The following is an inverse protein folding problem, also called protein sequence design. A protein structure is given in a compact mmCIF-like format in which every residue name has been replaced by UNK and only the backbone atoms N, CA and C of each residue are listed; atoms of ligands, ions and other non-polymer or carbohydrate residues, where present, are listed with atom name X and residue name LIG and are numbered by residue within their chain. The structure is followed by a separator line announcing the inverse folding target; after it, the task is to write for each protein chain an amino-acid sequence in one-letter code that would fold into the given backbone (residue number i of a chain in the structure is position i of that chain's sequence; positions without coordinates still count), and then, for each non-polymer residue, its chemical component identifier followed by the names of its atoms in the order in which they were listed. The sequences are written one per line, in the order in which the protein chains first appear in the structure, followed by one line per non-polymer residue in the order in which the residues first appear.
data_IF_726865235803
#
_entry.id   IF_726865235803
#
_cell.length_a   1.000
_cell.length_b   1.000
_cell.length_c   1.000
_cell.angle_alpha   90.00
_cell.angle_beta   90.00
_cell.angle_gamma   90.00
#
_symmetry.space_group_name_H-M   'P 1'
#
loop_
_entity.id
_entity.type
_entity.pdbx_description
1 polymer ?
#
# COMPACT_ATOMS: atom_id res chain seq x y z
N UNK A 1 7.08 43.92 22.55
CA UNK A 1 6.79 42.88 22.91
C UNK A 1 7.20 41.85 21.58
N UNK A 2 7.32 41.80 20.54
CA UNK A 2 7.78 41.10 19.61
C UNK A 2 9.38 40.36 20.14
N UNK A 3 10.20 41.35 20.08
CA UNK A 3 11.79 41.07 20.17
C UNK A 3 12.46 40.56 21.57
N UNK A 4 11.41 40.68 22.89
CA UNK A 4 11.39 39.85 23.92
C UNK A 4 10.85 38.45 23.62
N UNK A 5 9.73 37.87 22.78
CA UNK A 5 9.60 36.77 22.29
C UNK A 5 10.53 36.06 21.56
N UNK A 6 11.32 36.84 20.88
CA UNK A 6 11.91 36.68 19.60
C UNK A 6 13.46 36.03 20.27
N UNK A 7 13.62 36.77 21.21
CA UNK A 7 14.94 36.39 22.06
C UNK A 7 14.98 35.21 22.60
N UNK A 8 13.96 34.77 23.55
CA UNK A 8 13.32 33.86 23.92
C UNK A 8 13.07 32.61 23.40
N UNK A 9 12.46 33.01 22.09
CA UNK A 9 12.77 31.38 21.13
C UNK A 9 14.11 31.01 21.32
N UNK A 10 15.06 32.00 20.60
CA UNK A 10 16.38 31.93 20.51
C UNK A 10 17.15 30.93 21.45
N UNK A 11 17.02 31.44 22.35
CA UNK A 11 17.32 30.87 23.67
C UNK A 11 17.61 29.77 24.24
N UNK A 12 15.76 29.73 23.95
CA UNK A 12 15.36 27.79 24.14
C UNK A 12 15.48 26.91 23.04
N UNK A 13 16.02 27.17 21.95
CA UNK A 13 16.16 26.38 20.87
C UNK A 13 18.37 26.46 20.93
N UNK A 14 18.86 26.93 21.73
CA UNK A 14 20.35 27.31 21.92
C UNK A 14 21.03 28.07 20.63
N UNK A 15 19.85 28.76 20.02
CA UNK A 15 21.03 29.53 18.61
C UNK A 15 20.80 28.00 17.63
N UNK A 16 19.97 27.37 17.56
CA UNK A 16 20.16 25.96 16.66
C UNK A 16 18.77 26.22 15.65
N UNK A 17 19.04 27.07 14.42
CA UNK A 17 17.88 27.68 13.59
C UNK A 17 18.37 26.78 12.53
N UNK A 18 17.60 25.86 12.41
CA UNK A 18 17.26 25.13 10.79
C UNK A 18 17.86 23.61 11.04
N UNK A 19 16.92 22.59 10.96
CA UNK A 19 16.96 21.58 10.56
C UNK A 19 16.35 21.06 9.22
N UNK A 20 16.68 20.20 8.34
CA UNK A 20 16.62 19.76 7.14
C UNK A 20 15.00 19.33 7.24
N UNK A 21 14.38 19.85 6.04
CA UNK A 21 12.54 19.93 6.30
C UNK A 21 12.20 18.80 5.13
N UNK A 22 10.84 18.54 4.91
CA UNK A 22 10.52 17.83 3.95
C UNK A 22 10.28 18.43 2.86
N UNK A 23 10.28 19.55 2.38
CA UNK A 23 10.38 20.06 1.22
C UNK A 23 11.70 20.05 1.09
N UNK A 24 12.73 20.20 1.81
CA UNK A 24 14.25 19.93 0.98
C UNK A 24 14.72 18.86 0.56
N UNK A 25 14.48 17.56 1.42
CA UNK A 25 14.22 16.01 0.92
C UNK A 25 13.10 15.93 -0.48
N UNK A 26 12.13 16.25 -0.13
CA UNK A 26 11.21 16.37 -1.92
C UNK A 26 12.00 16.81 -2.94
N UNK A 27 12.54 18.20 -2.80
CA UNK A 27 13.33 18.58 -3.79
C UNK A 27 14.41 17.91 -4.32
N UNK A 28 15.61 17.15 -3.67
CA UNK A 28 16.45 16.12 -4.06
C UNK A 28 15.79 14.61 -4.34
N UNK A 29 14.69 14.12 -3.75
CA UNK A 29 13.90 13.59 -4.33
C UNK A 29 13.40 13.25 -6.14
N UNK A 30 13.32 14.64 -6.64
CA UNK A 30 12.42 15.43 -7.62
C UNK A 30 13.74 15.51 -8.47
N UNK A 31 14.57 16.08 -8.35
CA UNK A 31 15.51 16.13 -9.04
C UNK A 31 16.71 15.36 -9.75
N UNK A 32 16.63 13.90 -9.16
CA UNK A 32 17.05 12.64 -9.33
C UNK A 32 16.26 11.89 -10.86
N UNK A 33 14.49 12.36 -10.81
CA UNK A 33 13.91 11.64 -11.94
C UNK A 33 13.25 12.97 -12.95
N UNK A 34 13.01 12.49 -13.88
CA UNK A 34 12.25 13.64 -15.15
C UNK A 34 11.44 14.53 -14.23
N UNK A 35 11.60 15.94 -14.63
CA UNK A 35 10.75 16.88 -13.83
C UNK A 35 9.57 16.71 -14.06
N UNK A 36 8.44 16.85 -13.15
CA UNK A 36 7.53 16.64 -13.37
C UNK A 36 6.12 17.77 -12.18
N UNK A 37 5.70 18.61 -12.73
CA UNK A 37 5.29 19.93 -11.62
C UNK A 37 3.84 19.54 -10.68
N UNK A 38 4.09 18.98 -11.73
CA UNK A 38 2.12 18.18 -11.30
C UNK A 38 2.72 17.25 -9.96
N UNK A 39 3.44 16.34 -9.87
CA UNK A 39 3.66 15.14 -8.92
C UNK A 39 4.65 16.16 -8.03
N UNK A 40 5.70 17.23 -8.33
CA UNK A 40 5.81 17.74 -7.18
C UNK A 40 4.65 19.04 -6.29
N UNK A 41 3.96 19.37 -7.16
CA UNK A 41 2.87 20.15 -6.15
C UNK A 41 2.08 19.17 -5.35
N UNK A 42 1.48 18.09 -5.83
CA UNK A 42 0.63 17.00 -5.08
C UNK A 42 1.46 16.22 -4.23
N UNK A 43 2.85 15.96 -4.04
CA UNK A 43 3.89 15.67 -2.87
C UNK A 43 4.23 16.89 -1.82
N UNK A 44 4.29 18.08 -2.22
CA UNK A 44 4.10 19.35 -1.18
C UNK A 44 3.02 19.32 -0.58
N UNK A 45 1.61 19.45 -1.16
CA UNK A 45 0.12 19.33 -0.62
C UNK A 45 -0.18 17.93 0.19
N UNK A 46 0.41 16.65 0.18
CA UNK A 46 0.36 15.51 0.59
C UNK A 46 1.18 16.17 1.69
N UNK A 47 2.59 15.96 1.70
CA UNK A 47 3.67 16.86 3.09
C UNK A 47 3.18 17.90 4.02
N UNK A 48 2.32 18.74 3.59
CA UNK A 48 2.02 20.01 4.25
C UNK A 48 0.94 19.06 5.29
N UNK A 49 -0.22 18.76 4.46
CA UNK A 49 -1.49 17.94 5.16
C UNK A 49 -0.41 16.87 6.53
N UNK A 50 0.37 16.26 5.89
CA UNK A 50 1.42 15.81 7.04
C UNK A 50 1.50 16.75 8.55
N UNK A 51 1.86 17.88 8.23
CA UNK A 51 2.35 18.75 9.56
C UNK A 51 1.07 19.19 10.21
N UNK A 52 -0.02 19.32 10.00
CA UNK A 52 -1.30 19.27 10.70
C UNK A 52 -1.59 18.60 11.77
N UNK A 53 -0.91 16.77 11.88
CA UNK A 53 -1.10 16.29 12.75
C UNK A 53 0.16 15.59 13.73
N UNK A 54 -0.01 15.52 15.02
CA UNK A 54 1.02 14.97 15.71
C UNK A 54 1.45 14.14 15.40
N UNK A 55 0.82 12.98 14.55
CA UNK A 55 0.96 11.40 14.65
C UNK A 55 2.33 11.70 13.69
N UNK A 56 2.68 12.44 12.59
CA UNK A 56 4.09 12.76 12.02
C UNK A 56 5.03 13.34 12.57
N UNK A 57 4.68 14.23 13.89
CA UNK A 57 5.50 14.57 14.68
C UNK A 57 7.16 14.38 14.76
N UNK A 58 7.04 12.97 15.12
CA UNK A 58 8.04 11.93 15.52
C UNK A 58 8.89 11.28 14.24
N UNK A 59 7.80 11.65 13.09
CA UNK A 59 8.65 10.62 11.71
C UNK A 59 9.87 11.98 11.44
N UNK A 60 10.75 11.27 10.81
CA UNK A 60 11.83 11.53 10.65
C UNK A 60 11.62 12.90 8.95
N UNK A 61 11.83 13.75 8.49
CA UNK A 61 11.60 14.78 7.69
C UNK A 61 11.62 13.73 5.94
N UNK A 62 12.79 13.13 5.52
CA UNK A 62 13.39 11.83 5.10
C UNK A 62 11.92 11.35 4.86
N UNK A 63 11.57 10.59 4.98
CA UNK A 63 10.47 9.56 5.84
C UNK A 63 9.54 9.72 4.91
N UNK A 64 8.62 11.29 5.63
CA UNK A 64 7.45 11.63 5.57
C UNK A 64 7.75 12.15 3.62
N UNK A 65 8.92 12.52 2.58
CA UNK A 65 8.80 13.32 1.60
C UNK A 65 9.08 11.78 1.09
N UNK A 66 9.62 10.77 1.15
CA UNK A 66 9.27 9.56 0.19
C UNK A 66 8.15 9.08 0.12
N UNK A 67 7.19 8.74 1.28
CA UNK A 67 6.05 9.07 1.53
C UNK A 67 5.04 9.41 0.91
N UNK A 68 5.54 10.48 0.85
CA UNK A 68 4.42 11.81 0.41
C UNK A 68 4.15 11.62 -0.90
N UNK A 69 5.89 11.21 -1.70
CA UNK A 69 6.37 11.55 -3.31
C UNK A 69 5.72 10.09 -3.43
N UNK A 70 5.80 9.19 -2.67
CA UNK A 70 5.26 7.66 -3.31
C UNK A 70 3.63 7.91 -3.27
N UNK A 71 3.15 8.66 -2.70
CA UNK A 71 1.30 8.59 -2.26
C UNK A 71 1.12 9.28 -3.77
N UNK A 72 1.44 10.95 -4.21
CA UNK A 72 1.56 11.65 -4.92
C UNK A 72 1.55 11.02 -6.19
N UNK A 73 2.78 9.98 -6.81
CA UNK A 73 2.87 9.04 -8.04
C UNK A 73 1.62 8.46 -8.06
N UNK A 74 1.14 8.03 -7.02
CA UNK A 74 0.01 6.70 -7.06
C UNK A 74 -1.02 7.20 -7.34
N UNK A 75 -1.50 8.62 -6.74
CA UNK A 75 -2.78 9.42 -7.16
C UNK A 75 -2.86 9.97 -8.53
N UNK A 76 -1.79 10.08 -8.82
CA UNK A 76 -1.53 10.68 -10.46
C UNK A 76 -1.96 9.74 -11.31
N UNK A 77 -0.92 8.54 -11.20
CA UNK A 77 -1.07 7.08 -12.18
C UNK A 77 0.21 7.40 -12.69
N UNK A 78 1.01 8.23 -11.82
CA UNK A 78 2.93 7.86 -12.42
C UNK A 78 3.54 6.69 -11.74
N UNK A 79 4.53 6.38 -12.67
CA UNK A 79 5.47 5.24 -11.98
C UNK A 79 5.95 5.46 -11.29
N UNK A 80 6.86 4.44 -10.33
CA UNK A 80 6.68 4.50 -8.93
C UNK A 80 8.43 4.37 -8.92
N UNK A 81 9.26 4.99 -8.12
CA UNK A 81 10.58 4.94 -8.34
C UNK A 81 11.56 3.34 -8.17
N UNK A 82 11.94 3.51 -9.07
CA UNK A 82 12.73 2.14 -8.93
C UNK A 82 13.46 1.54 -7.37
N UNK A 83 13.54 0.29 -7.36
CA UNK A 83 14.22 -0.32 -6.15
C UNK A 83 15.40 0.10 -5.63
N UNK A 84 16.21 0.71 -6.38
CA UNK A 84 17.89 1.36 -6.45
C UNK A 84 17.78 2.59 -5.74
N UNK A 85 16.71 3.42 -6.32
CA UNK A 85 16.29 4.50 -5.62
C UNK A 85 16.60 5.11 -4.56
N UNK A 86 16.88 6.42 -3.58
CA UNK A 86 16.21 6.75 -2.54
C UNK A 86 14.65 7.23 -2.48
N UNK A 87 13.99 7.54 -2.81
CA UNK A 87 12.75 7.90 -2.68
C UNK A 87 11.81 6.43 -2.65
N UNK A 88 12.67 5.03 -3.47
CA UNK A 88 12.11 4.12 -3.09
C UNK A 88 11.94 3.42 -1.33
N UNK A 89 12.63 4.07 -0.66
CA UNK A 89 12.65 3.74 0.57
C UNK A 89 12.60 3.95 1.37
N UNK A 90 10.93 3.89 1.41
CA UNK A 90 9.81 4.60 2.01
C UNK A 90 9.09 4.01 3.57
N UNK A 91 8.83 4.15 4.81
CA UNK A 91 8.59 3.58 5.76
C UNK A 91 6.85 2.79 5.47
N UNK A 92 6.45 1.50 5.17
CA UNK A 92 5.12 1.31 4.83
C UNK A 92 4.18 1.98 5.91
N UNK A 93 4.57 2.24 7.28
CA UNK A 93 3.57 2.56 8.10
C UNK A 93 2.84 4.02 7.98
N UNK A 94 4.31 4.92 7.98
CA UNK A 94 4.03 6.27 7.73
C UNK A 94 3.32 6.13 6.48
N UNK A 95 3.49 5.68 5.03
CA UNK A 95 2.64 6.11 3.70
C UNK A 95 1.47 5.38 4.03
N UNK A 96 0.88 4.46 4.94
CA UNK A 96 -0.26 3.79 5.50
C UNK A 96 -1.23 4.87 6.31
N UNK A 97 -0.26 5.54 7.37
CA UNK A 97 -1.02 6.74 8.13
C UNK A 97 -1.58 7.73 7.19
N UNK A 98 -0.41 8.37 6.46
CA UNK A 98 -0.39 9.40 5.48
C UNK A 98 -2.00 9.44 4.70
N UNK A 99 -1.65 8.52 3.94
CA UNK A 99 -3.53 8.29 3.56
C UNK A 99 -4.71 7.83 3.52
N UNK A 100 -4.43 7.30 5.68
CA UNK A 100 -5.75 7.35 6.11
C UNK A 100 -6.18 9.29 6.53
N UNK A 101 -5.08 10.11 6.12
CA UNK A 101 -5.20 11.36 6.79
C UNK A 101 -5.99 12.13 6.00
N UNK A 102 -5.50 12.23 4.54
CA UNK A 102 -6.24 12.75 3.19
C UNK A 102 -7.59 13.01 2.80
N UNK A 103 -8.49 12.32 3.74
CA UNK A 103 -9.90 12.85 3.79
C UNK A 103 -10.26 13.82 4.54
N UNK A 104 -9.43 14.24 5.08
CA UNK A 104 -9.81 15.35 6.28
C UNK A 104 -8.43 16.66 6.00
N UNK A 105 -8.09 16.76 4.73
CA UNK A 105 -7.75 18.09 4.96
C UNK A 105 -8.17 19.60 5.33
N UNK A 106 -7.10 20.69 5.98
CA UNK A 106 -7.64 21.76 6.09
C UNK A 106 -8.35 22.60 5.59
N UNK A 107 -9.06 23.02 5.15
CA UNK A 107 -9.86 24.50 4.90
C UNK A 107 -8.99 25.21 3.95
N UNK A 108 -7.91 26.09 4.60
CA UNK A 108 -7.00 26.77 4.28
C UNK A 108 -5.92 26.13 3.15
N UNK A 109 -5.50 25.06 3.64
CA UNK A 109 -4.43 24.58 2.63
C UNK A 109 -5.19 23.69 1.31
N UNK A 110 -6.53 23.67 1.38
CA UNK A 110 -7.39 22.88 -0.07
C UNK A 110 -7.45 24.37 -1.17
N UNK A 111 -7.55 25.66 -0.39
CA UNK A 111 -7.72 27.15 -0.74
C UNK A 111 -6.35 27.01 -1.42
N UNK A 112 -5.15 27.17 -0.74
CA UNK A 112 -3.96 27.40 -1.52
C UNK A 112 -3.64 26.31 -2.70
N UNK A 113 -3.65 25.03 -2.60
CA UNK A 113 -3.48 23.78 -3.67
C UNK A 113 -4.86 23.70 -4.75
N UNK A 114 -5.95 24.76 -4.58
CA UNK A 114 -6.86 24.84 -5.69
C UNK A 114 -6.49 25.57 -6.40
N UNK A 115 -5.46 26.39 -6.72
CA UNK A 115 -4.89 27.48 -7.80
C UNK A 115 -4.15 26.92 -8.54
N UNK A 116 -4.12 27.20 -10.00
CA UNK A 116 -3.09 26.99 -10.92
C UNK A 116 -1.43 27.13 -10.73
N UNK A 117 -1.57 27.65 -9.81
CA UNK A 117 -0.33 27.67 -9.78
C UNK A 117 0.65 26.30 -9.25
N UNK A 118 -0.80 25.50 -8.45
CA UNK A 118 -0.46 24.15 -7.84
C UNK A 118 -0.65 23.23 -8.50
N UNK A 119 -0.76 23.44 -9.85
CA UNK A 119 -1.52 22.05 -10.91
C UNK A 119 -3.07 22.03 -10.33
N UNK A 120 -3.71 23.10 -9.61
CA UNK A 120 -4.70 22.11 -9.18
C UNK A 120 -5.35 20.71 -8.22
N UNK A 121 -4.06 20.35 -7.47
CA UNK A 121 -3.49 19.20 -6.97
C UNK A 121 -4.93 18.94 -6.07
N UNK A 122 -5.16 19.77 -5.25
CA UNK A 122 -6.29 19.60 -3.78
C UNK A 122 -7.50 19.34 -4.67
N UNK A 123 -8.21 19.85 -5.89
CA UNK A 123 -9.08 19.08 -6.64
C UNK A 123 -8.69 18.36 -7.40
N UNK A 124 -7.66 17.17 -8.02
CA UNK A 124 -7.26 16.28 -8.26
C UNK A 124 -7.80 15.17 -6.72
N UNK A 125 -6.96 15.59 -5.98
CA UNK A 125 -7.03 14.69 -4.79
C UNK A 125 -8.82 14.30 -4.44
N UNK A 126 -9.25 15.54 -4.40
CA UNK A 126 -10.88 15.08 -4.34
C UNK A 126 -11.63 14.52 -4.79
N UNK A 127 -11.19 14.87 -6.29
CA UNK A 127 -11.80 13.60 -7.28
C UNK A 127 -11.42 12.28 -7.64
N UNK A 128 -10.64 12.02 -6.96
CA UNK A 128 -9.75 10.46 -6.70
C UNK A 128 -10.11 9.81 -5.68
N UNK A 129 -10.37 10.80 -4.60
CA UNK A 129 -10.91 10.06 -2.94
C UNK A 129 -12.28 9.97 -3.80
N UNK A 130 -13.00 10.83 -4.25
CA UNK A 130 -14.32 10.39 -4.50
C UNK A 130 -14.75 9.86 -5.09
N UNK A 131 -13.52 8.94 -6.35
CA UNK A 131 -13.76 7.87 -7.47
C UNK A 131 -13.74 6.50 -6.39
N UNK A 132 -12.71 6.70 -5.50
CA UNK A 132 -12.07 5.32 -5.10
C UNK A 132 -13.14 5.05 -3.85
N UNK A 133 -14.13 6.22 -3.25
CA UNK A 133 -15.63 6.00 -2.44
C UNK A 133 -16.89 5.06 -3.07
N UNK A 134 -16.94 5.48 -4.51
CA UNK A 134 -17.74 5.44 -5.42
C UNK A 134 -17.56 3.78 -6.01
N UNK A 135 -16.13 3.34 -6.03
CA UNK A 135 -15.49 1.36 -5.90
C UNK A 135 -15.99 0.83 -4.89
N UNK A 136 -16.13 1.73 -3.84
CA UNK A 136 -15.95 0.97 -2.69
C UNK A 136 -17.26 0.54 -2.03
N UNK A 137 -18.03 1.39 -2.22
CA UNK A 137 -19.56 1.20 -2.33
C UNK A 137 -20.09 0.30 -3.18
N UNK A 138 -20.20 -0.56 -4.25
CA UNK A 138 -20.26 -1.31 -5.32
C UNK A 138 -20.10 -2.99 -4.50
N UNK A 139 -21.18 -3.24 -3.93
CA UNK A 139 -21.54 -4.54 -3.39
C UNK A 139 -21.80 -5.47 -4.77
N UNK A 140 -20.65 -6.00 -5.02
CA UNK A 140 -20.84 -7.32 -6.50
C UNK A 140 -22.56 -7.88 -6.04
N UNK A 141 -23.08 -7.63 -7.19
CA UNK A 141 -24.52 -8.51 -7.00
C UNK A 141 -24.74 -9.89 -6.09
N UNK A 142 -25.03 -10.22 -5.34
CA UNK A 142 -24.79 -11.67 -5.10
C UNK A 142 -25.20 -12.66 -6.05
N UNK A 143 -24.59 -13.66 -6.49
CA UNK A 143 -24.96 -14.71 -7.56
C UNK A 143 -25.99 -15.62 -6.70
N UNK A 144 -27.37 -15.66 -7.96
CA UNK A 144 -28.04 -16.06 -7.59
C UNK A 144 -28.45 -17.60 -7.22
N UNK A 145 -29.08 -17.45 -5.84
CA UNK A 145 -29.15 -18.60 -4.88
C UNK A 145 -29.74 -19.59 -5.89
N UNK A 146 -28.81 -20.50 -6.26
CA UNK A 146 -29.58 -21.61 -7.33
C UNK A 146 -30.37 -22.58 -6.33
N UNK A 147 -31.95 -22.59 -6.28
CA UNK A 147 -32.89 -23.17 -5.39
C UNK A 147 -32.82 -24.88 -5.97
N UNK A 148 -31.43 -25.86 -5.38
CA UNK A 148 -31.62 -27.05 -5.40
C UNK A 148 -32.09 -27.25 -4.69
N UNK A 149 -33.52 -27.15 -4.17
CA UNK A 149 -34.30 -28.12 -3.95
C UNK A 149 -34.53 -28.81 -4.74
N UNK A 150 -35.39 -30.06 -4.41
CA UNK A 150 -36.05 -31.66 -5.17
C UNK A 150 -35.71 -32.15 -5.89
N UNK A 151 -34.88 -32.62 -5.60
CA UNK A 151 -34.11 -34.10 -6.63
C UNK A 151 -33.89 -35.05 -5.99
N UNK A 152 -33.53 -35.27 -4.40
CA UNK A 152 -33.21 -36.24 -3.70
C UNK A 152 -33.86 -37.43 -2.95
N UNK A 153 -34.92 -37.36 -3.64
CA UNK A 153 -35.98 -38.39 -3.44
C UNK A 153 -36.66 -39.07 -4.08
N UNK A 154 -35.94 -39.95 -5.93
CA UNK A 154 -36.22 -40.43 -6.42
C UNK A 154 -35.29 -41.98 -6.48
N UNK A 155 -34.60 -42.03 -5.98
CA UNK A 155 -33.57 -43.34 -5.98
C UNK A 155 -33.64 -44.48 -5.16
N UNK A 156 -34.96 -44.59 -4.80
CA UNK A 156 -34.61 -46.37 -3.52
C UNK A 156 -35.65 -47.26 -4.38
N UNK A 157 -35.35 -48.43 -4.55
CA UNK A 157 -36.21 -49.41 -5.18
C UNK A 157 -35.62 -49.97 -6.38
N UNK A 158 -35.42 -50.80 -6.72
CA UNK A 158 -34.70 -51.85 -8.32
C UNK A 158 -32.96 -51.83 -7.30
N UNK A 159 -32.65 -53.14 -7.02
CA UNK A 159 -33.13 -54.72 -7.28
C UNK A 159 -31.89 -55.45 -5.68
N UNK A 160 -32.69 -55.77 -5.22
CA UNK A 160 -32.26 -57.10 -4.13
C UNK A 160 -32.24 -58.30 -4.83
N UNK A 161 -31.21 -59.18 -4.77
CA UNK A 161 -30.90 -60.83 -4.86
C UNK A 161 -29.72 -61.31 -5.86
N UNK A 162 -28.88 -61.22 -4.97
CA UNK A 162 -27.60 -62.40 -5.24
C UNK A 162 -26.92 -63.05 -6.52
N UNK A 163 -25.79 -63.77 -6.39
CA UNK A 163 -25.12 -64.45 -5.24
C UNK A 163 -23.81 -65.07 -6.09
N UNK A 164 -22.81 -64.96 -5.20
CA UNK A 164 -21.68 -66.08 -5.50
C UNK A 164 -20.77 -66.35 -7.11
N UNK A 165 -19.26 -65.81 -6.77
CA UNK A 165 -18.36 -66.83 -7.18
C UNK A 165 -17.10 -66.46 -6.57
N UNK A 166 -16.00 -67.23 -6.01
CA UNK A 166 -14.79 -66.81 -5.67
C UNK A 166 -13.37 -66.84 -6.58
N UNK A 167 -12.37 -66.11 -6.14
CA UNK A 167 -11.19 -65.20 -6.76
C UNK A 167 -10.00 -66.76 -7.25
N UNK A 168 -8.76 -66.13 -7.74
CA UNK A 168 -7.97 -65.56 -7.28
C UNK A 168 -6.41 -64.43 -8.30
N UNK A 169 -5.71 -63.70 -7.29
CA UNK A 169 -4.47 -63.52 -7.41
C UNK A 169 -4.02 -63.15 -9.55
N UNK A 170 -3.10 -61.89 -9.67
CA UNK A 170 -1.88 -62.01 -9.45
C UNK A 170 -1.25 -59.96 -9.54
N UNK A 171 -0.90 -59.74 -8.50
CA UNK A 171 0.22 -58.70 -8.61
C UNK A 171 0.68 -57.70 -9.59
N UNK A 172 0.15 -56.37 -8.53
CA UNK A 172 1.18 -55.31 -9.07
C UNK A 172 1.71 -53.94 -8.45
N UNK A 173 2.64 -53.77 -7.71
CA UNK A 173 3.65 -53.28 -6.69
C UNK A 173 3.03 -51.91 -6.43
N UNK A 174 3.02 -51.63 -5.69
CA UNK A 174 3.58 -50.12 -4.81
C UNK A 174 2.71 -49.04 -4.86
N UNK A 175 2.21 -48.47 -3.17
CA UNK A 175 3.17 -47.80 -2.47
C UNK A 175 1.83 -46.42 -2.49
N UNK A 176 0.83 -46.38 -1.80
CA UNK A 176 0.29 -45.22 -0.99
C UNK A 176 0.88 -44.30 -0.77
N UNK A 177 0.59 -42.89 -1.04
CA UNK A 177 -0.57 -41.87 -1.11
C UNK A 177 -0.64 -41.56 0.26
N UNK A 178 0.04 -40.36 0.60
CA UNK A 178 -0.03 -39.42 1.94
C UNK A 178 -1.73 -39.14 1.96
N UNK A 179 -2.93 -39.12 3.00
CA UNK A 179 -3.82 -38.39 2.77
C UNK A 179 -3.60 -36.72 3.60
N UNK A 180 -4.34 -35.68 2.84
CA UNK A 180 -4.63 -34.20 2.96
C UNK A 180 -5.76 -34.84 4.62
N UNK A 181 -5.26 -33.83 5.36
CA UNK A 181 -6.45 -33.41 6.39
C UNK A 181 -6.50 -32.15 6.20
N UNK A 182 -8.11 -32.03 5.80
CA UNK A 182 -8.44 -30.04 6.09
C UNK A 182 -8.43 -29.40 7.26
N UNK A 183 -7.78 -28.15 7.68
CA UNK A 183 -7.57 -27.06 8.87
C UNK A 183 -8.96 -26.20 8.26
N UNK A 184 -9.86 -26.65 8.65
CA UNK A 184 -10.59 -25.83 9.11
C UNK A 184 -10.05 -24.36 9.10
N UNK A 185 -11.11 -23.34 8.09
CA UNK A 185 -11.09 -22.20 7.89
C UNK A 185 -12.20 -21.45 9.12
N UNK A 186 -11.41 -21.05 10.11
CA UNK A 186 -12.27 -19.78 10.96
C UNK A 186 -12.02 -18.90 10.37
N UNK A 187 -13.15 -18.24 9.75
CA UNK A 187 -14.00 -16.80 9.40
C UNK A 187 -13.74 -15.54 10.45
N UNK A 188 -12.73 -14.55 10.65
CA UNK A 188 -13.13 -13.66 10.88
C UNK A 188 -12.55 -12.48 10.13
N UNK A 189 -12.81 -11.10 9.87
CA UNK A 189 -13.60 -10.54 9.10
C UNK A 189 -12.64 -9.48 8.05
N UNK A 190 -13.57 -9.04 6.86
CA UNK A 190 -13.38 -8.28 5.79
C UNK A 190 -13.43 -6.74 6.45
N UNK A 191 -12.37 -5.88 6.10
CA UNK A 191 -12.45 -4.49 5.54
C UNK A 191 -11.09 -3.69 6.27
N UNK A 192 -10.66 -3.22 4.99
CA UNK A 192 -9.33 -2.41 5.09
C UNK A 192 -8.60 -3.11 4.43
N UNK A 193 -8.36 -3.68 3.35
CA UNK A 193 -6.87 -3.62 2.80
C UNK A 193 -7.36 -3.93 0.99
N UNK A 194 -7.55 -2.61 0.75
CA UNK A 194 -8.00 -2.29 -1.10
C UNK A 194 -6.26 -2.50 -0.99
N UNK A 195 -6.05 -3.54 -1.69
CA UNK A 195 -4.81 -4.02 -2.88
C UNK A 195 -4.42 -2.36 -3.40
N UNK A 196 -2.94 -1.86 -3.35
CA UNK A 196 -2.19 -1.31 -3.98
C UNK A 196 -1.27 -2.72 -4.34
N UNK A 197 -1.03 -2.97 -5.72
CA UNK A 197 -0.69 -3.89 -6.50
C UNK A 197 0.43 -3.97 -5.98
N UNK A 198 1.16 -4.59 -4.97
CA UNK A 198 2.09 -5.39 -4.81
C UNK A 198 2.65 -6.68 -5.22
N UNK A 199 2.08 -6.93 -6.36
CA UNK A 199 2.67 -7.66 -7.22
C UNK A 199 3.23 -8.11 -8.21
N UNK A 200 4.52 -7.89 -8.46
CA UNK A 200 5.95 -8.72 -8.98
C UNK A 200 7.32 -8.65 -8.26
N UNK A 201 7.02 -8.97 -6.96
CA UNK A 201 8.16 -9.26 -6.31
C UNK A 201 7.89 -10.72 -6.97
N UNK A 202 8.99 -11.49 -7.94
CA UNK A 202 9.52 -12.88 -7.37
C UNK A 202 11.24 -12.99 -7.26
N UNK A 203 10.62 -13.65 -6.19
CA UNK A 203 12.67 -14.21 -5.38
C UNK A 203 12.97 -15.56 -6.49
N UNK A 204 14.12 -14.34 -6.40
CA UNK A 204 15.34 -15.69 -7.04
C UNK A 204 16.41 -15.79 -6.22
N UNK A 205 16.77 -16.92 -5.79
CA UNK A 205 17.49 -16.90 -4.42
C UNK A 205 19.42 -16.57 -4.46
N UNK A 206 19.85 -16.65 -3.57
CA UNK A 206 21.25 -15.73 -3.10
C UNK A 206 21.85 -17.50 -3.30
N UNK A 207 23.60 -17.34 -2.56
CA UNK A 207 24.55 -16.43 -3.26
C UNK A 207 25.96 -17.28 -4.30
N UNK A 208 26.77 -16.16 -4.35
CA UNK A 208 27.66 -17.35 -4.86
C UNK A 208 28.97 -15.74 -5.17
N UNK A 209 30.82 -16.12 -5.17
CA UNK A 209 31.78 -15.45 -4.30
C UNK A 209 32.36 -14.56 -5.66
N UNK A 210 33.38 -13.87 -4.88
CA UNK A 210 34.48 -13.28 -5.74
C UNK A 210 34.43 -12.37 -7.04
N UNK A 211 34.41 -10.66 -6.15
CA UNK A 211 36.35 -10.22 -6.92
C UNK A 211 36.97 -9.14 -6.39
N UNK A 212 37.52 -9.26 -5.18
CA UNK A 212 38.44 -8.08 -4.55
C UNK A 212 39.23 -7.30 -5.89
N UNK A 213 39.52 -5.95 -5.93
CA UNK A 213 40.26 -5.34 -6.41
C UNK A 213 40.34 -4.20 -5.12
N UNK A 214 41.58 -3.85 -4.06
CA UNK A 214 42.39 -3.43 -3.59
C UNK A 214 42.14 -1.55 -4.75
N UNK A 215 42.36 -0.96 -4.20
CA UNK A 215 43.24 0.59 -4.44
C UNK A 215 43.59 1.01 -3.15
N UNK A 216 45.14 1.11 -3.21
CA UNK A 216 45.83 2.11 -2.24
C UNK A 216 45.49 3.13 -2.33
N UNK A 217 45.21 4.10 -1.20
CA UNK A 217 46.04 4.40 -0.33
C UNK A 217 46.36 4.99 0.84
#
# INVERSE_FOLDING_TARGET
MFVQMEWHVLQTLDWTIGHPTIDSFLQVAVMDTPYDPEVEHMALYISEISQFHREFVSKPSSDLAKASLALARCILNRPQPRHTEWASQYDSMTLVGLSQQLHQPSQVLCRKYSSSHYSRVSKILEQFLARQASIASYSPPSPPESTLGAQALRRRDWLGHAAKSTPPLQHALMGISHPRLPLRTMRLPTGWLVRLPVHRLRPLNPPCPLQARAVRV
#
